data_IF_948210236224
#
_entry.id   IF_948210236224
#
_cell.length_a   1.000
_cell.length_b   1.000
_cell.length_c   1.000
_cell.angle_alpha   90.00
_cell.angle_beta   90.00
_cell.angle_gamma   90.00
#
_symmetry.space_group_name_H-M   'P 1'
#
loop_
_entity.id
_entity.type
_entity.pdbx_description
1 polymer ?
#
# COMPACT_ATOMS: atom_id res chain seq x y z
N UNK A 1 10.04 -1.86 23.65
CA UNK A 1 10.94 -2.27 21.94
C UNK A 1 10.37 -3.71 22.05
N UNK A 2 9.68 -4.10 21.09
CA UNK A 2 9.32 -5.74 20.21
C UNK A 2 10.60 -6.57 20.24
N UNK A 3 11.07 -7.39 20.27
CA UNK A 3 12.57 -8.56 20.44
C UNK A 3 11.78 -9.75 20.34
N UNK A 4 13.19 -11.05 19.73
CA UNK A 4 12.95 -12.01 20.03
C UNK A 4 12.27 -12.42 21.00
N UNK A 5 12.42 -12.37 22.02
CA UNK A 5 12.09 -12.63 23.75
C UNK A 5 10.90 -11.93 23.97
N UNK A 6 10.30 -10.95 23.22
CA UNK A 6 8.62 -10.53 23.30
C UNK A 6 7.64 -11.17 22.99
N UNK A 7 8.04 -11.26 21.61
CA UNK A 7 7.03 -11.69 20.32
C UNK A 7 6.62 -13.41 20.96
N UNK A 8 5.49 -13.81 21.33
CA UNK A 8 5.07 -14.19 21.95
C UNK A 8 4.37 -15.42 20.72
N UNK A 9 4.33 -17.06 20.81
CA UNK A 9 3.23 -17.52 19.79
C UNK A 9 1.89 -17.01 19.21
N UNK A 10 1.45 -16.41 20.30
CA UNK A 10 -0.18 -15.57 19.83
C UNK A 10 0.27 -14.09 19.39
N UNK A 11 1.14 -13.61 19.63
CA UNK A 11 1.41 -12.62 18.63
C UNK A 11 1.87 -12.95 16.95
N UNK A 12 2.13 -13.95 16.52
CA UNK A 12 1.56 -14.77 15.23
C UNK A 12 0.80 -14.94 14.91
N UNK A 13 0.22 -15.92 15.49
CA UNK A 13 -1.31 -16.11 15.81
C UNK A 13 -2.24 -15.50 14.90
N UNK A 14 -2.05 -13.78 15.73
CA UNK A 14 -3.10 -12.99 15.49
C UNK A 14 -2.52 -11.77 13.90
N UNK A 15 -0.89 -11.92 14.28
CA UNK A 15 -0.69 -11.38 13.11
C UNK A 15 -0.85 -12.43 11.57
N UNK A 16 -1.12 -13.97 11.44
CA UNK A 16 -1.11 -14.62 10.81
C UNK A 16 -2.36 -14.64 10.05
N UNK A 17 -3.62 -14.02 11.59
CA UNK A 17 -4.73 -14.20 10.76
C UNK A 17 -5.07 -12.90 10.50
N UNK A 18 -4.47 -11.24 10.80
CA UNK A 18 -4.41 -10.46 10.11
C UNK A 18 -4.21 -10.19 8.43
N UNK A 19 -3.01 -10.60 8.53
CA UNK A 19 -2.70 -11.38 6.83
C UNK A 19 -3.62 -12.16 6.29
N UNK A 20 -4.29 -13.10 6.68
CA UNK A 20 -5.27 -13.78 6.09
C UNK A 20 -6.83 -13.25 5.39
N UNK A 21 -6.93 -12.06 6.70
CA UNK A 21 -7.88 -10.79 6.45
C UNK A 21 -7.87 -9.99 4.84
N UNK A 22 -6.40 -9.80 4.70
CA UNK A 22 -5.66 -8.84 3.84
C UNK A 22 -5.90 -10.13 2.48
N UNK A 23 -5.83 -11.18 2.54
CA UNK A 23 -5.87 -12.27 1.12
C UNK A 23 -7.78 -12.28 0.87
N UNK A 24 -8.49 -12.35 1.72
CA UNK A 24 -9.59 -12.21 1.30
C UNK A 24 -10.78 -11.18 1.01
N UNK A 25 -10.45 -11.29 -0.61
CA UNK A 25 -11.72 -10.03 -0.87
C UNK A 25 -12.57 -9.91 -0.01
N UNK A 26 -12.99 -8.61 -0.05
CA UNK A 26 -13.88 -7.63 0.36
C UNK A 26 -14.23 -7.58 1.94
N UNK A 27 -13.21 -8.21 2.75
CA UNK A 27 -12.80 -7.67 4.11
C UNK A 27 -12.15 -6.29 4.66
N UNK A 28 -11.28 -6.06 3.54
CA UNK A 28 -10.10 -4.82 3.65
C UNK A 28 -10.08 -4.38 2.26
N UNK A 29 -9.51 -5.20 1.01
CA UNK A 29 -8.88 -5.13 -0.16
C UNK A 29 -10.60 -5.33 -1.15
N UNK A 30 -10.64 -4.02 -1.73
CA UNK A 30 -12.11 -3.74 -2.99
C UNK A 30 -11.83 -4.21 -3.77
N UNK A 31 -12.80 -4.59 -5.15
CA UNK A 31 -12.75 -4.15 -6.19
C UNK A 31 -13.17 -2.49 -6.53
N UNK A 32 -11.97 -2.36 -7.27
CA UNK A 32 -12.34 -0.93 -8.20
C UNK A 32 -13.35 -0.47 -8.77
N UNK A 33 -13.74 0.78 -8.38
CA UNK A 33 -14.82 1.33 -8.87
C UNK A 33 -14.91 2.37 -10.17
N UNK A 34 -14.64 2.33 -11.75
CA UNK A 34 -14.03 3.43 -12.51
C UNK A 34 -14.76 4.53 -12.43
N UNK A 35 -16.34 4.60 -11.50
CA UNK A 35 -16.75 5.93 -11.86
C UNK A 35 -16.95 6.75 -10.72
N UNK A 36 -15.35 6.09 -9.78
CA UNK A 36 -15.56 6.98 -8.46
C UNK A 36 -13.70 7.41 -8.25
N UNK A 37 -13.64 8.45 -7.61
CA UNK A 37 -12.32 9.37 -7.54
C UNK A 37 -11.21 7.89 -6.67
N UNK A 38 -10.18 8.39 -7.27
CA UNK A 38 -8.97 7.35 -6.47
C UNK A 38 -8.05 8.20 -5.40
N UNK A 39 -7.89 7.57 -4.62
CA UNK A 39 -6.95 8.33 -3.43
C UNK A 39 -5.46 7.50 -3.36
N UNK A 40 -4.58 8.35 -3.99
CA UNK A 40 -3.00 7.58 -3.75
C UNK A 40 -2.09 7.99 -2.55
N UNK A 41 -2.20 7.18 -1.88
CA UNK A 41 -1.40 7.14 -0.54
C UNK A 41 -0.05 6.79 -1.21
N UNK A 42 1.36 7.56 -0.90
CA UNK A 42 2.70 7.16 -1.10
C UNK A 42 3.34 7.37 -0.02
N UNK A 43 4.39 6.14 -0.17
CA UNK A 43 5.17 6.81 0.74
C UNK A 43 6.51 6.29 0.85
N UNK A 44 7.58 6.89 0.83
CA UNK A 44 9.23 6.56 0.90
C UNK A 44 10.05 6.90 2.04
N UNK A 45 10.77 5.46 2.02
CA UNK A 45 12.12 5.24 3.08
C UNK A 45 13.02 4.79 2.51
N UNK A 46 14.20 5.31 3.09
CA UNK A 46 15.39 4.67 2.35
C UNK A 46 15.97 3.29 1.96
N UNK A 47 14.70 2.49 2.75
CA UNK A 47 14.49 0.97 2.42
C UNK A 47 13.74 0.53 1.26
N UNK A 48 12.59 1.03 0.83
CA UNK A 48 11.35 0.78 0.25
C UNK A 48 10.34 1.63 -0.05
N UNK A 49 9.38 1.92 -0.97
CA UNK A 49 8.50 2.76 -1.52
C UNK A 49 7.64 1.59 -1.12
N UNK A 50 6.38 2.31 -0.80
CA UNK A 50 4.89 1.96 -0.55
C UNK A 50 3.94 2.68 -1.10
N UNK A 51 3.01 2.43 -1.77
CA UNK A 51 2.18 2.87 -2.30
C UNK A 51 0.84 2.37 -2.02
N UNK A 52 -0.52 2.92 -1.35
CA UNK A 52 -1.99 2.44 -1.54
C UNK A 52 -3.06 2.76 -1.84
N UNK A 53 -3.75 2.11 -3.20
CA UNK A 53 -4.78 3.00 -3.42
C UNK A 53 -6.06 3.37 -2.85
N UNK A 54 -6.49 3.69 -2.45
CA UNK A 54 -8.36 3.72 -1.85
C UNK A 54 -9.02 4.26 -2.48
N UNK A 55 -10.49 4.27 -2.26
CA UNK A 55 -11.56 4.69 -2.66
C UNK A 55 -12.51 4.92 -1.91
N UNK A 56 -13.39 6.70 -2.11
CA UNK A 56 -13.93 6.70 -1.40
C UNK A 56 -15.72 5.82 -1.20
N UNK A 57 -16.33 5.55 0.05
CA UNK A 57 -17.29 4.45 -0.62
C UNK A 57 -18.48 6.02 -0.26
N UNK A 58 -19.60 5.38 -0.25
CA UNK A 58 -21.31 6.74 -0.34
C UNK A 58 -21.34 7.39 0.45
N UNK A 59 -20.90 6.98 1.87
CA UNK A 59 -20.50 7.40 3.23
C UNK A 59 -19.45 8.31 3.35
N UNK A 60 -18.89 8.30 2.51
CA UNK A 60 -17.18 8.91 2.51
C UNK A 60 -15.96 8.38 3.32
N UNK A 61 -15.94 7.39 3.61
CA UNK A 61 -15.14 6.19 4.29
C UNK A 61 -14.29 5.92 2.94
N UNK A 62 -13.21 5.98 3.18
CA UNK A 62 -11.53 5.37 2.35
C UNK A 62 -11.54 3.76 2.73
N UNK A 63 -12.03 3.07 1.41
CA UNK A 63 -11.31 1.49 1.33
C UNK A 63 -10.74 0.98 0.16
N UNK A 64 -9.30 0.12 0.67
CA UNK A 64 -8.31 -0.23 0.30
C UNK A 64 -8.96 -0.99 -0.92
N UNK A 65 -7.88 -0.33 -2.24
CA UNK A 65 -8.32 -1.10 -3.38
C UNK A 65 -7.06 -1.87 -3.62
N UNK A 66 -5.55 -1.49 -3.48
CA UNK A 66 -4.75 -1.95 -4.06
C UNK A 66 -3.22 -1.23 -2.68
N UNK A 67 -2.49 -2.29 -2.34
CA UNK A 67 -1.38 -1.62 -1.68
C UNK A 67 0.17 -2.61 -2.98
N UNK A 68 0.65 -1.71 -3.10
CA UNK A 68 1.87 -2.14 -3.92
C UNK A 68 3.41 -1.25 -2.90
N UNK A 69 4.33 -2.26 -2.89
CA UNK A 69 5.33 -1.87 -2.67
C UNK A 69 6.46 -2.49 -2.72
N UNK A 70 7.36 -1.69 -3.43
CA UNK A 70 8.72 -2.36 -3.44
C UNK A 70 9.91 -1.60 -2.84
N UNK A 71 11.00 -2.74 -3.06
CA UNK A 71 12.45 -2.75 -2.08
C UNK A 71 13.18 -1.64 -3.15
N UNK A 72 13.93 -0.45 -2.62
CA UNK A 72 14.58 0.18 -2.92
C UNK A 72 16.35 -0.66 -3.89
N UNK A 73 16.54 0.11 -5.20
CA UNK A 73 17.95 -0.38 -5.71
C UNK A 73 18.99 0.28 -4.55
N UNK A 74 19.97 -0.06 -5.04
CA UNK A 74 21.38 0.08 -4.15
C UNK A 74 21.61 1.70 -4.69
N UNK A 75 21.07 2.38 -5.80
CA UNK A 75 21.09 3.15 -6.37
C UNK A 75 20.06 4.91 -5.76
N UNK A 76 18.78 3.95 -5.75
CA UNK A 76 17.90 4.45 -4.97
C UNK A 76 17.42 4.99 -3.55
N UNK A 77 18.06 3.92 -2.73
CA UNK A 77 18.51 5.00 -1.79
C UNK A 77 19.60 5.81 -1.35
N UNK A 78 20.16 6.12 -2.24
CA UNK A 78 20.79 7.55 -1.91
C UNK A 78 20.15 8.46 -2.07
N UNK A 79 18.49 8.63 -2.41
CA UNK A 79 18.03 9.60 -2.95
C UNK A 79 17.30 10.46 -1.86
N UNK A 80 18.30 11.67 -1.47
CA UNK A 80 17.09 12.37 -0.95
C UNK A 80 15.81 12.56 -0.96
N UNK A 81 15.21 12.91 0.21
CA UNK A 81 13.58 12.72 0.36
C UNK A 81 12.97 13.04 -0.91
N UNK A 82 13.06 14.18 -1.59
CA UNK A 82 12.32 14.98 -2.55
C UNK A 82 12.25 13.77 -3.79
N UNK A 83 13.64 13.90 -4.15
CA UNK A 83 13.74 12.28 -5.22
C UNK A 83 12.64 11.09 -4.90
N UNK A 84 12.98 10.93 -3.55
CA UNK A 84 11.83 9.64 -3.22
C UNK A 84 10.70 9.68 -3.41
N UNK A 85 10.01 10.68 -2.87
CA UNK A 85 8.71 10.74 -2.95
C UNK A 85 8.21 11.03 -4.86
N UNK A 86 8.67 11.02 -5.74
CA UNK A 86 8.85 11.64 -6.28
C UNK A 86 8.91 10.28 -7.42
N UNK A 87 9.82 9.31 -6.79
CA UNK A 87 10.15 8.24 -7.40
C UNK A 87 8.88 7.19 -6.71
N UNK A 88 8.29 7.33 -5.81
CA UNK A 88 7.21 7.03 -5.57
C UNK A 88 6.06 6.86 -5.79
N UNK A 89 5.39 7.90 -6.50
CA UNK A 89 4.48 8.49 -6.76
C UNK A 89 4.83 7.88 -8.44
N UNK A 90 5.75 7.92 -9.16
CA UNK A 90 6.12 7.23 -10.22
C UNK A 90 5.96 5.93 -10.32
N UNK A 91 6.52 5.14 -9.22
CA UNK A 91 5.91 3.80 -9.11
C UNK A 91 4.73 2.87 -9.11
N UNK A 92 3.98 3.74 -8.44
CA UNK A 92 2.67 3.66 -7.92
C UNK A 92 2.15 3.84 -9.17
N UNK A 93 2.05 4.05 -10.38
CA UNK A 93 1.81 4.48 -11.76
C UNK A 93 1.70 3.19 -12.36
N UNK A 94 2.51 2.24 -12.04
CA UNK A 94 2.45 1.01 -11.70
C UNK A 94 1.29 -0.28 -12.08
N UNK A 95 -0.06 0.44 -10.33
CA UNK A 95 -1.06 0.13 -10.73
C UNK A 95 -2.50 0.67 -11.60
N UNK A 96 -1.57 1.65 -12.69
CA UNK A 96 -2.48 1.74 -13.76
C UNK A 96 -3.67 0.89 -14.81
N UNK A 97 -2.98 -0.73 -14.79
CA UNK A 97 -3.93 -1.76 -14.99
C UNK A 97 -5.24 -1.95 -14.06
N UNK A 98 -5.11 -1.58 -12.92
CA UNK A 98 -6.15 -1.66 -12.15
C UNK A 98 -7.10 -0.64 -11.97
N UNK A 99 -6.74 0.56 -12.61
CA UNK A 99 -7.12 1.43 -12.27
C UNK A 99 -8.02 2.08 -13.95
N UNK A 100 -7.86 1.14 -14.74
CA UNK A 100 -8.68 1.27 -15.90
C UNK A 100 -8.15 2.50 -17.00
N UNK A 101 -7.00 2.99 -16.64
CA UNK A 101 -6.62 4.69 -17.22
C UNK A 101 -7.35 5.82 -16.37
N UNK A 102 -7.99 5.51 -15.99
CA UNK A 102 -9.14 6.47 -15.31
C UNK A 102 -7.64 7.48 -14.22
N UNK A 103 -7.89 8.55 -14.62
CA UNK A 103 -6.59 9.39 -14.25
C UNK A 103 -6.44 9.64 -12.73
N UNK A 104 -5.29 9.63 -11.93
CA UNK A 104 -5.26 9.85 -10.47
C UNK A 104 -4.78 11.57 -10.54
#
# INVERSE_FOLDING_TARGET
>A
MWNESTWQPHHQAVLEALKDCFWHQGLIVHRVHPGRLLILHTDFSTYGISGILGQLDENGQEYMVAAVSRSLNAHECNYISNKGEMLAACSTQKCQPITHGTCV
#
